data_IF_401309279032
#
_entry.id   IF_401309279032
#
_cell.length_a   1.000
_cell.length_b   1.000
_cell.length_c   1.000
_cell.angle_alpha   90.00
_cell.angle_beta   90.00
_cell.angle_gamma   90.00
#
_symmetry.space_group_name_H-M   'P 1'
#
loop_
_entity.id
_entity.type
_entity.pdbx_description
1 polymer ?
#
# COMPACT_ATOMS: atom_id res chain seq x y z
N UNK A 1 4.90 -19.90 36.91
CA UNK A 1 4.32 -18.68 36.57
C UNK A 1 5.10 -17.55 35.71
N UNK A 2 5.71 -17.96 35.07
CA UNK A 2 6.57 -17.16 33.82
C UNK A 2 5.68 -17.27 32.23
N UNK A 3 5.53 -18.53 32.41
CA UNK A 3 5.05 -18.87 30.61
C UNK A 3 3.47 -18.38 30.33
N UNK A 4 2.77 -18.65 31.27
CA UNK A 4 1.70 -17.94 31.59
C UNK A 4 1.26 -16.98 31.10
N UNK A 5 2.03 -15.76 31.92
CA UNK A 5 2.17 -14.53 31.85
C UNK A 5 2.76 -13.69 30.44
N UNK A 6 3.84 -14.62 30.13
CA UNK A 6 4.32 -14.20 28.51
C UNK A 6 3.13 -14.53 27.57
N UNK A 7 2.13 -15.52 27.27
CA UNK A 7 1.29 -15.98 26.67
C UNK A 7 0.28 -14.94 26.39
N UNK A 8 -0.44 -14.33 27.36
CA UNK A 8 -1.51 -13.75 27.95
C UNK A 8 -0.72 -11.97 27.24
N UNK A 9 0.59 -11.76 27.60
CA UNK A 9 1.59 -10.26 27.16
C UNK A 9 1.53 -10.59 25.70
N UNK A 10 1.70 -11.69 25.02
CA UNK A 10 1.96 -11.61 23.42
C UNK A 10 0.62 -11.70 22.97
N UNK A 11 -0.16 -12.40 23.09
CA UNK A 11 -1.81 -12.11 23.06
C UNK A 11 -2.28 -10.73 22.99
N UNK A 12 -2.42 -9.99 24.17
CA UNK A 12 -2.76 -8.89 23.92
C UNK A 12 -2.11 -7.85 23.36
N UNK A 13 -0.82 -7.76 23.36
CA UNK A 13 -0.06 -7.47 22.40
C UNK A 13 -0.15 -7.33 20.92
N UNK A 14 -1.19 -8.47 20.27
CA UNK A 14 -1.07 -8.93 19.16
C UNK A 14 -2.61 -7.77 18.75
N UNK A 15 -3.20 -8.45 19.54
CA UNK A 15 -4.66 -7.53 19.42
C UNK A 15 -4.83 -6.09 19.67
N UNK A 16 -3.90 -5.35 20.34
CA UNK A 16 -3.60 -3.85 20.25
C UNK A 16 -2.94 -3.41 19.52
N UNK A 17 -1.97 -4.49 18.54
CA UNK A 17 -1.67 -4.20 16.97
C UNK A 17 -2.37 -4.11 15.96
N UNK A 18 -3.45 -4.96 16.12
CA UNK A 18 -4.50 -5.71 14.74
C UNK A 18 -5.35 -4.31 15.13
N UNK A 19 -6.06 -3.95 16.53
CA UNK A 19 -6.58 -2.23 16.88
C UNK A 19 -6.22 -1.68 15.63
N UNK A 20 -5.19 -1.25 16.13
CA UNK A 20 -3.92 -0.34 15.44
C UNK A 20 -4.28 -0.11 13.65
N UNK A 21 -4.10 -1.35 13.10
CA UNK A 21 -4.30 -1.51 11.73
C UNK A 21 -5.70 -1.11 11.63
N UNK A 22 -6.73 -1.04 12.14
CA UNK A 22 -8.26 -1.11 11.52
C UNK A 22 -8.09 0.37 11.84
N UNK A 23 -7.57 0.91 12.86
CA UNK A 23 -7.89 2.40 12.98
C UNK A 23 -7.17 2.97 11.70
N UNK A 24 -6.10 2.55 11.25
CA UNK A 24 -5.67 3.46 10.47
C UNK A 24 -6.18 2.61 9.18
N UNK A 25 -6.80 1.93 8.77
CA UNK A 25 -7.38 1.79 7.73
C UNK A 25 -8.81 2.58 7.52
N UNK A 26 -9.55 2.43 9.01
CA UNK A 26 -10.97 3.02 8.79
C UNK A 26 -10.61 4.99 8.68
N UNK A 27 -9.30 5.25 9.51
CA UNK A 27 -9.22 6.56 8.91
C UNK A 27 -8.65 6.86 7.65
N UNK A 28 -7.70 6.43 7.03
CA UNK A 28 -7.62 6.17 5.41
C UNK A 28 -8.71 6.19 4.77
N UNK A 29 -9.88 5.60 4.97
CA UNK A 29 -10.98 5.53 4.03
C UNK A 29 -11.48 7.02 4.08
N UNK A 30 -12.08 6.82 5.54
CA UNK A 30 -12.47 8.23 5.95
C UNK A 30 -11.97 9.51 5.83
N UNK A 31 -10.41 9.88 5.49
CA UNK A 31 -9.67 10.92 4.71
C UNK A 31 -9.38 11.03 3.52
N UNK A 32 -9.11 9.73 3.38
CA UNK A 32 -9.23 9.81 1.31
C UNK A 32 -10.97 10.58 0.65
N UNK A 33 -12.06 9.39 1.53
CA UNK A 33 -13.44 9.88 1.10
C UNK A 33 -13.74 11.43 1.46
N UNK A 34 -13.12 11.83 2.22
CA UNK A 34 -13.50 13.37 2.66
C UNK A 34 -12.81 14.64 1.25
N UNK A 35 -11.93 13.96 0.68
CA UNK A 35 -11.11 14.35 -0.57
C UNK A 35 -11.51 14.17 -1.74
N UNK A 36 -13.04 13.26 -1.78
CA UNK A 36 -13.79 12.62 -2.96
C UNK A 36 -13.30 11.29 -3.24
N UNK A 37 -12.39 10.38 -2.78
CA UNK A 37 -12.16 9.50 -3.43
C UNK A 37 -12.90 8.23 -3.32
N UNK A 38 -13.47 7.80 -4.06
CA UNK A 38 -14.10 6.46 -3.85
C UNK A 38 -13.69 5.43 -3.65
N UNK A 39 -13.89 4.48 -2.26
CA UNK A 39 -13.34 3.44 -1.86
C UNK A 39 -14.75 2.72 -2.62
N UNK A 40 -14.04 1.33 -3.28
CA UNK A 40 -14.44 0.18 -3.81
C UNK A 40 -14.36 -1.28 -3.69
N UNK A 41 -12.88 -1.15 -2.52
CA UNK A 41 -12.63 -2.16 -2.35
C UNK A 41 -11.84 -2.62 -0.80
N UNK A 42 -12.00 -3.07 0.37
CA UNK A 42 -11.17 -3.43 1.60
C UNK A 42 -11.62 -5.04 1.63
N UNK A 43 -10.66 -5.77 1.26
CA UNK A 43 -10.48 -7.15 2.07
C UNK A 43 -9.62 -6.83 3.04
N UNK A 44 -9.55 -7.29 4.02
CA UNK A 44 -8.57 -7.72 5.09
C UNK A 44 -8.36 -9.64 5.39
N UNK A 45 -7.29 -9.55 5.68
CA UNK A 45 -6.59 -11.08 6.11
C UNK A 45 -5.57 -10.62 7.15
N UNK A 46 -5.45 -11.88 7.77
CA UNK A 46 -4.54 -12.25 9.04
C UNK A 46 -3.22 -11.35 8.46
N UNK A 47 -3.18 -9.91 9.10
CA UNK A 47 -2.05 -9.04 9.15
C UNK A 47 -1.47 -8.50 7.76
N UNK A 48 -2.37 -8.58 7.07
CA UNK A 48 -2.82 -7.79 5.76
C UNK A 48 -4.09 -7.32 5.21
N UNK A 49 -4.25 -5.66 5.46
CA UNK A 49 -5.87 -4.75 4.87
C UNK A 49 -4.77 -4.65 3.54
N UNK A 50 -5.63 -4.03 2.41
CA UNK A 50 -5.79 -3.92 1.44
C UNK A 50 -7.66 -2.96 0.78
N UNK A 51 -7.09 -1.46 0.59
CA UNK A 51 -7.88 -0.78 0.68
C UNK A 51 -8.28 -0.26 -1.08
N UNK A 52 -9.09 -0.27 -1.58
CA UNK A 52 -9.05 0.21 -2.93
C UNK A 52 -9.88 1.45 -3.46
N UNK A 53 -9.28 2.63 -4.08
CA UNK A 53 -9.89 4.01 -4.32
C UNK A 53 -9.98 4.70 -5.33
N UNK A 54 -11.18 4.89 -6.31
CA UNK A 54 -11.35 5.91 -7.44
C UNK A 54 -10.94 6.80 -7.41
N UNK A 55 -9.75 7.13 -7.96
CA UNK A 55 -9.31 8.59 -8.18
C UNK A 55 -10.09 9.55 -8.96
N UNK A 56 -10.32 10.81 -7.66
CA UNK A 56 -11.56 11.81 -8.37
C UNK A 56 -10.90 12.54 -9.24
N UNK A 57 -11.36 12.63 -10.67
CA UNK A 57 -11.05 13.34 -12.23
C UNK A 57 -9.66 13.30 -12.42
N UNK A 58 -8.52 11.92 -12.16
CA UNK A 58 -8.02 12.12 -12.60
C UNK A 58 -7.80 11.26 -13.71
N UNK A 59 -6.76 11.90 -15.49
CA UNK A 59 -7.37 11.14 -16.71
C UNK A 59 -5.86 10.64 -16.99
N UNK A 60 -5.07 9.74 -15.91
CA UNK A 60 -4.08 9.31 -15.77
C UNK A 60 -4.63 7.93 -15.15
N UNK A 61 -4.62 7.91 -13.75
CA UNK A 61 -4.67 6.97 -12.70
C UNK A 61 -6.30 6.52 -12.31
N UNK A 62 -7.18 5.32 -12.80
CA UNK A 62 -8.02 4.67 -13.00
C UNK A 62 -8.64 4.02 -11.62
N UNK A 63 -7.39 4.04 -10.69
CA UNK A 63 -7.76 3.28 -9.72
C UNK A 63 -6.32 3.38 -8.93
N UNK A 64 -6.39 3.80 -7.07
CA UNK A 64 -5.13 3.68 -6.24
C UNK A 64 -5.50 2.16 -5.35
N UNK A 65 -4.69 1.09 -5.27
CA UNK A 65 -4.58 0.81 -4.18
C UNK A 65 -3.99 0.75 -3.16
N UNK A 66 -4.05 0.85 -1.75
CA UNK A 66 -3.34 0.69 -0.63
C UNK A 66 -2.97 -0.26 0.15
N UNK A 67 -1.89 -1.41 0.51
CA UNK A 67 -1.95 -2.46 1.10
C UNK A 67 -1.08 -2.18 2.79
N UNK A 68 -1.80 -2.10 3.86
CA UNK A 68 -1.39 -2.59 4.81
C UNK A 68 -0.71 -3.56 5.13
N UNK A 69 0.55 -4.57 5.01
CA UNK A 69 0.89 -5.18 5.06
C UNK A 69 2.12 -5.58 6.52
N UNK A 70 1.38 -6.23 7.26
CA UNK A 70 2.22 -5.98 8.50
C UNK A 70 3.31 -7.59 8.35
N UNK A 71 4.71 -7.17 8.42
CA UNK A 71 5.46 -8.85 8.16
C UNK A 71 5.75 -9.26 9.53
N UNK A 72 4.16 -9.91 9.84
CA UNK A 72 4.72 -10.79 11.24
C UNK A 72 5.55 -11.78 10.38
N UNK A 73 6.68 -11.55 10.15
CA UNK A 73 7.13 -13.02 10.27
C UNK A 73 8.14 -13.94 11.33
N UNK A 74 7.10 -15.12 11.69
CA UNK A 74 7.85 -16.09 12.33
C UNK A 74 9.31 -16.38 12.33
N UNK A 75 10.01 -15.81 11.12
CA UNK A 75 11.06 -16.31 10.74
C UNK A 75 12.30 -15.92 11.78
N UNK A 76 13.62 -16.27 11.87
CA UNK A 76 14.50 -15.34 12.94
C UNK A 76 15.28 -14.39 12.22
N UNK A 77 14.82 -13.74 11.35
CA UNK A 77 15.31 -12.49 10.71
C UNK A 77 14.90 -11.61 11.10
N UNK A 78 13.42 -11.54 11.20
CA UNK A 78 12.06 -10.54 11.37
C UNK A 78 11.49 -10.20 13.05
N UNK A 79 11.95 -11.06 13.69
CA UNK A 79 12.22 -10.64 15.21
C UNK A 79 12.66 -9.74 15.57
N UNK A 80 13.20 -9.01 14.51
CA UNK A 80 13.93 -7.38 15.41
C UNK A 80 13.79 -6.37 14.74
N UNK A 81 12.55 -6.29 13.55
CA UNK A 81 12.02 -5.46 13.02
C UNK A 81 10.71 -4.15 13.53
N UNK A 82 10.62 -4.64 15.21
CA UNK A 82 9.27 -3.93 15.74
C UNK A 82 8.14 -3.71 15.19
N UNK A 83 7.50 -2.70 15.98
CA UNK A 83 6.18 -2.36 15.08
C UNK A 83 6.35 -1.48 13.62
N UNK A 84 7.06 -2.24 12.64
CA UNK A 84 7.02 -1.64 11.64
C UNK A 84 6.11 -2.21 10.34
N UNK A 85 5.13 -1.39 10.11
CA UNK A 85 4.62 -1.73 9.41
C UNK A 85 4.74 -1.54 7.63
N UNK A 86 4.57 -2.06 6.65
CA UNK A 86 4.82 -2.40 5.24
C UNK A 86 3.87 -1.42 4.82
N UNK A 87 3.60 -0.04 4.21
CA UNK A 87 2.67 0.11 3.16
C UNK A 87 3.29 0.13 2.03
N UNK A 88 2.12 -0.31 1.15
CA UNK A 88 2.16 -0.50 -0.16
C UNK A 88 1.36 0.32 -1.16
N UNK A 89 1.26 1.04 -1.62
CA UNK A 89 0.65 1.88 -2.55
C UNK A 89 1.42 1.09 -4.11
N UNK A 90 -0.02 0.50 -5.04
CA UNK A 90 -0.35 0.84 -5.97
C UNK A 90 -1.24 1.67 -7.14
N UNK A 91 -0.78 2.25 -8.34
CA UNK A 91 -1.94 2.86 -8.92
C UNK A 91 -2.12 1.58 -10.56
N UNK A 92 -2.94 1.92 -11.10
CA UNK A 92 -3.18 1.14 -12.26
C UNK A 92 -4.10 2.25 -12.90
N UNK A 93 -3.09 2.31 -14.17
CA UNK A 93 -3.50 3.03 -15.56
C UNK A 93 -4.10 1.81 -16.19
N UNK A 94 -5.94 2.04 -16.83
CA UNK A 94 -5.80 1.02 -17.68
C UNK A 94 -5.58 1.86 -19.31
N UNK A 95 -5.42 1.11 -19.85
CA UNK A 95 -5.28 1.15 -21.69
C UNK A 95 -5.99 0.62 -22.25
N UNK A 96 -6.86 1.21 -23.67
CA UNK A 96 -7.03 -0.17 -24.34
C UNK A 96 -5.74 -0.53 -25.48
N UNK A 97 -5.45 -1.70 -25.26
CA UNK A 97 -4.81 -2.24 -25.87
C UNK A 97 -5.19 -2.02 -27.11
N UNK A 98 -4.27 -1.94 -28.62
CA UNK A 98 -4.83 -1.28 -30.12
C UNK A 98 -3.44 -2.25 -30.51
N UNK A 99 -2.32 -1.79 -30.30
CA UNK A 99 -1.44 -2.31 -31.09
C UNK A 99 -0.33 -2.73 -31.23
N UNK A 100 0.43 -3.74 -31.96
CA UNK A 100 1.31 -5.03 -31.78
C UNK A 100 2.68 -4.39 -31.11
N UNK A 101 2.71 -3.18 -31.34
CA UNK A 101 4.30 -2.21 -31.09
C UNK A 101 4.86 -2.37 -29.69
N UNK A 102 3.67 -1.99 -29.27
CA UNK A 102 3.58 -1.67 -27.50
C UNK A 102 3.52 -2.91 -26.66
N UNK A 103 3.13 -3.81 -27.11
CA UNK A 103 3.32 -5.32 -26.84
C UNK A 103 4.79 -5.21 -26.72
N UNK A 104 5.77 -5.29 -27.60
CA UNK A 104 7.42 -5.12 -27.56
C UNK A 104 7.85 -4.56 -26.53
N UNK A 105 7.48 -3.52 -25.91
CA UNK A 105 7.78 -2.36 -25.39
C UNK A 105 7.14 -2.43 -24.11
N UNK A 106 6.70 -3.20 -23.66
CA UNK A 106 5.85 -3.98 -22.55
C UNK A 106 6.55 -4.71 -21.83
N UNK A 107 7.00 -5.77 -23.36
CA UNK A 107 7.64 -6.76 -22.77
C UNK A 107 9.11 -6.53 -21.90
N UNK A 108 9.89 -5.70 -22.46
CA UNK A 108 11.00 -4.86 -22.49
C UNK A 108 10.99 -4.42 -21.18
N UNK A 109 10.34 -3.65 -20.54
CA UNK A 109 9.68 -3.22 -19.64
C UNK A 109 10.15 -3.83 -17.99
N UNK A 110 8.99 -4.96 -18.36
CA UNK A 110 9.07 -6.02 -17.56
C UNK A 110 9.98 -6.74 -17.16
N UNK A 111 10.68 -7.36 -18.45
CA UNK A 111 11.93 -8.08 -17.98
C UNK A 111 13.70 -7.22 -17.49
N UNK A 112 13.22 -6.00 -17.72
CA UNK A 112 13.93 -4.85 -17.03
C UNK A 112 13.88 -4.88 -15.31
N UNK A 113 12.28 -5.16 -14.97
CA UNK A 113 12.15 -4.82 -13.88
C UNK A 113 12.27 -6.30 -13.30
N UNK A 114 12.05 -7.24 -13.88
CA UNK A 114 12.32 -8.44 -13.33
C UNK A 114 13.75 -9.17 -12.26
N UNK A 115 14.89 -8.73 -12.75
CA UNK A 115 15.98 -8.82 -11.98
C UNK A 115 16.55 -7.43 -11.43
N UNK A 116 15.35 -6.51 -10.46
CA UNK A 116 15.98 -5.41 -9.73
C UNK A 116 15.49 -5.64 -8.65
N UNK A 117 15.54 -6.17 -7.00
CA UNK A 117 16.02 -5.81 -6.19
C UNK A 117 15.28 -4.75 -5.40
N UNK A 118 13.95 -5.32 -4.23
CA UNK A 118 13.36 -4.31 -4.14
C UNK A 118 13.31 -3.43 -3.28
N UNK A 119 13.94 -1.76 -3.55
CA UNK A 119 14.21 -1.10 -2.41
C UNK A 119 13.14 -0.59 -1.75
N UNK A 120 13.02 0.12 -0.75
CA UNK A 120 11.78 0.73 -0.29
C UNK A 120 11.81 2.37 -0.41
N UNK A 121 10.46 3.03 -1.23
CA UNK A 121 10.67 3.95 -1.90
C UNK A 121 10.69 4.04 -3.64
N UNK A 122 11.73 2.34 -3.88
CA UNK A 122 12.08 2.51 -5.34
C UNK A 122 10.12 2.49 -6.43
N UNK A 123 9.47 3.26 -7.44
CA UNK A 123 9.11 3.07 -7.85
C UNK A 123 8.59 2.03 -8.82
N UNK A 124 7.90 1.17 -8.96
CA UNK A 124 8.21 -0.46 -10.08
C UNK A 124 7.13 -0.12 -10.72
N UNK A 125 6.93 -0.13 -12.58
CA UNK A 125 6.20 -0.30 -13.42
C UNK A 125 6.54 -1.07 -14.01
N UNK A 126 5.15 -2.04 -13.89
CA UNK A 126 4.59 -3.45 -14.59
C UNK A 126 3.56 -3.06 -15.31
N UNK A 127 3.75 -3.74 -16.62
CA UNK A 127 2.87 -3.79 -17.67
C UNK A 127 1.91 -4.97 -17.46
N UNK A 128 0.43 -4.74 -18.03
CA UNK A 128 -0.13 -5.79 -18.24
C UNK A 128 -1.05 -5.81 -19.31
N UNK A 129 -1.73 -6.82 -19.88
CA UNK A 129 -2.31 -6.76 -21.30
C UNK A 129 -3.12 -5.16 -20.97
N UNK A 130 -4.09 -4.97 -20.51
CA UNK A 130 -5.24 -3.84 -20.46
C UNK A 130 -4.96 -3.18 -19.25
N UNK A 131 -3.69 -3.01 -18.80
CA UNK A 131 -3.13 -1.47 -17.95
C UNK A 131 -1.66 -1.92 -17.22
N UNK A 132 -1.28 -0.82 -17.09
CA UNK A 132 -0.13 0.10 -16.39
C UNK A 132 -0.04 0.01 -14.95
N UNK A 133 0.66 -0.56 -14.05
CA UNK A 133 0.46 -0.46 -12.79
C UNK A 133 2.01 -0.28 -12.03
N UNK A 134 2.16 1.08 -11.62
CA UNK A 134 2.96 1.74 -11.02
C UNK A 134 2.94 1.18 -9.12
N UNK A 135 3.55 0.58 -8.64
CA UNK A 135 3.98 0.38 -7.20
C UNK A 135 5.12 0.93 -6.37
N UNK A 136 4.69 1.53 -5.25
CA UNK A 136 6.19 1.14 -4.61
C UNK A 136 5.51 0.99 -3.11
N UNK A 137 6.70 1.12 -2.14
CA UNK A 137 6.34 0.66 -0.70
C UNK A 137 6.74 1.71 0.65
N UNK A 138 7.09 1.47 1.25
CA UNK A 138 7.37 2.12 2.67
C UNK A 138 7.02 1.34 4.20
N UNK A 139 7.70 1.52 4.69
CA UNK A 139 8.45 1.00 5.93
C UNK A 139 7.96 1.77 6.68
N UNK A 140 6.63 1.70 7.71
CA UNK A 140 6.44 3.21 8.53
C UNK A 140 6.25 2.48 10.13
N UNK A 141 6.27 3.13 11.11
CA UNK A 141 5.73 3.17 12.07
C UNK A 141 4.42 3.37 12.58
N UNK A 142 4.02 3.04 12.45
CA UNK A 142 2.47 2.94 12.86
C UNK A 142 1.98 3.95 14.12
N UNK A 143 3.05 4.31 15.22
CA UNK A 143 2.63 4.57 16.43
C UNK A 143 2.95 5.91 16.19
N UNK A 144 3.77 6.89 15.46
CA UNK A 144 3.71 7.84 14.91
C UNK A 144 2.49 8.58 14.35
N UNK A 145 1.47 7.89 14.31
CA UNK A 145 0.27 8.06 13.90
C UNK A 145 -1.36 7.73 14.64
N UNK A 146 -0.76 6.83 14.94
CA UNK A 146 -2.36 6.29 16.38
C UNK A 146 -0.95 6.16 17.56
N UNK A 147 -1.79 7.14 18.46
CA UNK A 147 -1.89 7.08 20.36
C UNK A 147 -2.66 6.53 20.84
N UNK A 148 -3.20 5.47 21.12
CA UNK A 148 -3.97 4.97 22.24
C UNK A 148 -5.04 4.82 20.77
N UNK A 149 -6.23 5.59 21.05
CA UNK A 149 -7.82 5.40 20.11
C UNK A 149 -7.58 6.44 19.21
N UNK A 150 -6.55 7.62 19.22
CA UNK A 150 -6.27 8.41 18.52
C UNK A 150 -5.46 8.33 17.32
N UNK A 151 -6.19 8.98 16.78
CA UNK A 151 -5.10 8.77 14.75
C UNK A 151 -5.20 10.19 14.03
N UNK A 152 -3.63 10.45 14.35
CA UNK A 152 -3.50 11.42 12.98
C UNK A 152 -3.97 11.75 11.95
N UNK A 153 -4.98 11.07 11.36
CA UNK A 153 -5.35 11.41 10.73
C UNK A 153 -5.45 12.20 9.34
N UNK A 154 -5.00 12.77 9.35
CA UNK A 154 -4.71 14.35 8.57
C UNK A 154 -3.26 14.02 7.78
N UNK A 155 -2.28 13.80 8.57
CA UNK A 155 -0.87 13.52 8.54
C UNK A 155 -0.97 12.37 7.75
N UNK A 156 -1.74 11.13 7.76
CA UNK A 156 -1.81 10.29 7.29
C UNK A 156 -2.00 10.18 5.99
N UNK A 157 -3.14 10.83 5.30
CA UNK A 157 -4.28 10.84 4.27
C UNK A 157 -3.40 11.72 3.67
N UNK A 158 -2.69 13.14 4.07
CA UNK A 158 -1.29 13.76 3.37
C UNK A 158 -0.16 13.15 2.66
N UNK A 159 0.39 12.08 3.25
CA UNK A 159 1.45 11.14 3.02
C UNK A 159 0.79 10.19 2.28
N UNK A 160 -0.39 9.43 2.63
CA UNK A 160 -0.91 8.33 1.49
C UNK A 160 -1.09 9.49 -0.04
N UNK A 161 -1.83 10.33 -0.18
CA UNK A 161 -2.31 11.20 -1.55
C UNK A 161 -0.64 11.56 -2.02
N UNK A 162 0.42 12.03 -1.56
CA UNK A 162 1.55 12.30 -1.85
C UNK A 162 2.24 11.09 -2.44
N UNK A 163 1.97 10.06 -1.57
CA UNK A 163 2.50 8.27 -2.77
C UNK A 163 2.01 8.26 -3.84
N UNK A 164 1.04 8.51 -3.44
CA UNK A 164 -0.33 8.22 -5.08
C UNK A 164 0.12 9.55 -5.79
N UNK A 165 0.52 10.16 -5.62
CA UNK A 165 0.58 11.67 -6.88
C UNK A 165 2.11 11.02 -7.42
N UNK A 166 3.27 10.29 -6.81
CA UNK A 166 4.46 10.30 -7.15
C UNK A 166 4.23 8.99 -8.04
N UNK A 167 3.54 8.32 -7.46
CA UNK A 167 3.16 6.93 -8.62
C UNK A 167 2.49 7.54 -10.06
N UNK A 168 1.09 8.60 -9.92
CA UNK A 168 0.55 8.97 -11.26
C UNK A 168 1.24 9.55 -11.82
N UNK A 169 2.29 10.55 -11.35
CA UNK A 169 3.78 11.01 -12.14
C UNK A 169 4.65 10.58 -13.27
N UNK A 170 5.17 9.30 -11.90
CA UNK A 170 5.61 8.04 -12.94
C UNK A 170 4.92 7.46 -14.41
N UNK A 171 3.10 7.31 -14.02
CA UNK A 171 2.58 6.76 -15.04
C UNK A 171 2.44 7.89 -16.19
N UNK A 172 2.31 9.34 -16.13
CA UNK A 172 1.63 10.44 -16.67
C UNK A 172 2.37 10.13 -18.01
N UNK A 173 3.53 9.79 -18.09
CA UNK A 173 4.39 9.76 -19.61
C UNK A 173 4.09 9.00 -20.49
N UNK A 174 3.12 7.81 -19.58
CA UNK A 174 3.00 6.36 -20.35
C UNK A 174 1.44 6.41 -20.52
N UNK A 175 0.80 7.39 -20.28
CA UNK A 175 -0.42 7.64 -20.74
C UNK A 175 -0.59 8.48 -22.06
N UNK A 176 -0.76 7.76 -22.85
CA UNK A 176 -0.72 7.53 -24.60
C UNK A 176 -2.17 7.71 -24.97
#
# INVERSE_FOLDING_TARGET
>A
MGIFNAMTGYAHKSELRESKDEIVCGELIRGLSARGWRCFRVVGDSGRQTIGFRVPGDPVVSAAYIVIDRKTGSGALTSGLGSKTVVGFTVEMRHKVSDPDDLAIMWKTDLANLFKVPVAGEVRINHQLSSVTARTFAMIDLDQYVQGSQANAAQLVDWAVAQVKVLRDRLAPLAK
#
